data_IF_858987861582
#
_entry.id   IF_858987861582
#
_cell.length_a   1.000
_cell.length_b   1.000
_cell.length_c   1.000
_cell.angle_alpha   90.00
_cell.angle_beta   90.00
_cell.angle_gamma   90.00
#
_symmetry.space_group_name_H-M   'P 1'
#
loop_
_entity.id
_entity.type
_entity.pdbx_description
1 polymer ?
#
# COMPACT_ATOMS: atom_id res chain seq x y z
N UNK A 1 -2.86 -12.23 -32.55
CA UNK A 1 -2.35 -10.64 -31.66
C UNK A 1 -3.06 -11.19 -30.22
N UNK A 2 -1.62 -10.52 -29.59
CA UNK A 2 -2.19 -10.26 -28.22
C UNK A 2 -3.02 -9.29 -28.29
N UNK A 3 -4.28 -9.78 -27.41
CA UNK A 3 -5.64 -8.87 -26.83
C UNK A 3 -4.83 -7.76 -26.03
N UNK A 4 -5.32 -6.52 -26.10
CA UNK A 4 -5.06 -5.53 -25.16
C UNK A 4 -5.52 -5.55 -23.85
N UNK A 5 -4.40 -5.25 -22.96
CA UNK A 5 -5.15 -5.65 -21.53
C UNK A 5 -6.04 -4.41 -21.04
N UNK A 6 -7.02 -4.96 -20.44
CA UNK A 6 -8.32 -4.32 -20.10
C UNK A 6 -8.33 -3.53 -18.82
N UNK A 7 -6.78 -3.81 -17.71
CA UNK A 7 -6.74 -3.66 -16.68
C UNK A 7 -6.93 -2.44 -16.40
N UNK A 8 -5.83 -1.12 -16.87
CA UNK A 8 -5.84 -0.11 -17.11
C UNK A 8 -7.08 0.43 -17.08
N UNK A 9 -8.14 0.29 -18.06
CA UNK A 9 -8.98 1.00 -17.93
C UNK A 9 -10.55 0.42 -17.34
N UNK A 10 -10.25 -1.05 -16.76
CA UNK A 10 -11.07 -1.00 -15.80
C UNK A 10 -10.79 -0.24 -14.55
N UNK A 11 -9.79 -0.47 -14.02
CA UNK A 11 -8.86 0.72 -12.81
C UNK A 11 -9.54 1.74 -12.83
N UNK A 12 -9.81 2.46 -14.16
CA UNK A 12 -9.84 4.02 -14.14
C UNK A 12 -11.28 4.02 -13.68
N UNK A 13 -12.13 3.29 -14.68
CA UNK A 13 -13.47 3.44 -14.49
C UNK A 13 -14.15 2.58 -13.15
N UNK A 14 -13.45 1.88 -12.39
CA UNK A 14 -13.72 2.07 -10.74
C UNK A 14 -13.06 2.93 -9.80
N UNK A 15 -12.77 3.72 -10.28
CA UNK A 15 -12.16 4.79 -9.21
C UNK A 15 -13.25 5.92 -9.30
N UNK A 16 -13.51 6.48 -7.76
CA UNK A 16 -14.25 7.13 -7.25
C UNK A 16 -14.46 8.39 -8.05
N UNK A 17 -15.30 9.43 -8.15
CA UNK A 17 -15.13 11.17 -8.48
C UNK A 17 -13.77 11.50 -8.19
N UNK A 18 -14.00 11.66 -6.26
CA UNK A 18 -12.84 11.94 -5.36
C UNK A 18 -11.59 11.74 -6.15
N UNK A 19 -11.23 10.34 -5.69
CA UNK A 19 -9.84 9.88 -6.39
C UNK A 19 -9.62 9.97 -7.99
N UNK A 20 -10.78 10.36 -9.12
CA UNK A 20 -9.96 10.67 -9.98
C UNK A 20 -9.91 12.33 -10.31
N UNK A 21 -10.54 13.17 -9.50
CA UNK A 21 -10.39 14.64 -9.02
C UNK A 21 -9.02 14.79 -8.69
N UNK A 22 -8.70 13.98 -7.27
CA UNK A 22 -7.48 13.67 -6.56
C UNK A 22 -6.19 13.95 -7.39
N UNK A 23 -6.21 12.94 -8.26
CA UNK A 23 -5.63 11.94 -9.62
C UNK A 23 -4.90 13.31 -10.46
N UNK A 24 -5.64 14.34 -11.04
CA UNK A 24 -5.46 15.33 -11.76
C UNK A 24 -4.95 16.32 -11.08
N UNK A 25 -5.55 16.74 -9.55
CA UNK A 25 -5.13 17.85 -8.93
C UNK A 25 -3.49 17.75 -8.82
N UNK A 26 -2.97 16.22 -8.37
CA UNK A 26 -1.85 16.31 -7.71
C UNK A 26 -0.86 15.80 -9.41
N UNK A 27 -1.38 15.39 -10.46
CA UNK A 27 -0.38 15.45 -11.67
C UNK A 27 -0.37 16.71 -12.90
N UNK A 28 0.90 16.51 -12.68
CA UNK A 28 1.82 17.82 -13.33
C UNK A 28 2.03 17.66 -14.41
N UNK A 29 2.28 16.25 -15.33
CA UNK A 29 2.37 15.55 -16.24
C UNK A 29 1.05 15.87 -17.38
N UNK A 30 1.13 16.62 -18.13
CA UNK A 30 0.10 16.86 -19.29
C UNK A 30 -0.17 15.43 -20.54
N UNK A 31 0.78 15.17 -20.35
CA UNK A 31 0.47 13.56 -21.30
C UNK A 31 0.25 12.49 -20.98
N UNK A 32 -0.09 12.88 -18.74
CA UNK A 32 -0.33 11.52 -18.24
C UNK A 32 -1.70 11.95 -18.04
N UNK A 33 -1.97 13.08 -18.14
CA UNK A 33 -3.36 13.82 -17.95
C UNK A 33 -3.96 13.24 -19.16
N UNK A 34 -3.79 13.74 -20.14
CA UNK A 34 -4.45 13.71 -21.77
C UNK A 34 -4.67 11.95 -21.74
N UNK A 35 -3.43 11.26 -21.42
CA UNK A 35 -3.71 9.28 -21.93
C UNK A 35 -5.03 9.04 -20.39
N UNK A 36 -4.91 9.81 -19.49
CA UNK A 36 -5.94 9.09 -18.42
C UNK A 36 -7.36 9.64 -18.45
N UNK A 37 -7.81 10.67 -19.06
CA UNK A 37 -8.58 11.63 -19.88
C UNK A 37 -9.37 10.79 -21.42
N UNK A 38 -8.62 10.55 -22.02
CA UNK A 38 -9.05 9.48 -23.11
C UNK A 38 -9.38 8.48 -22.80
N UNK A 39 -8.74 7.77 -22.14
CA UNK A 39 -9.31 6.28 -21.18
C UNK A 39 -10.54 6.16 -20.18
N UNK A 40 -10.61 7.59 -19.58
CA UNK A 40 -11.96 7.73 -18.76
C UNK A 40 -13.21 8.19 -19.18
N UNK A 41 -13.13 8.88 -20.40
CA UNK A 41 -14.08 9.50 -21.29
C UNK A 41 -14.83 8.07 -22.31
N UNK A 42 -13.86 7.15 -22.28
CA UNK A 42 -14.34 5.52 -23.45
C UNK A 42 -15.40 4.91 -22.69
N UNK A 43 -16.54 4.68 -23.23
CA UNK A 43 -17.87 3.59 -22.44
C UNK A 43 -17.11 2.07 -22.74
N UNK A 44 -15.94 1.72 -23.90
CA UNK A 44 -15.81 0.57 -24.36
C UNK A 44 -13.87 0.78 -24.39
N UNK A 45 -13.09 -0.38 -23.93
CA UNK A 45 -12.02 0.24 -24.48
C UNK A 45 -11.57 -0.08 -25.64
N UNK A 46 -10.57 0.75 -26.88
CA UNK A 46 -10.51 1.08 -27.61
C UNK A 46 -9.11 1.23 -27.92
N UNK A 47 -7.92 0.30 -28.24
CA UNK A 47 -6.35 0.81 -28.49
C UNK A 47 -5.92 1.67 -29.18
N UNK A 48 -7.09 1.27 -30.90
CA UNK A 48 -7.21 2.49 -31.48
C UNK A 48 -7.54 3.52 -31.78
N UNK A 49 -8.31 3.59 -31.04
CA UNK A 49 -9.08 5.26 -30.92
C UNK A 49 -7.94 5.79 -29.49
N UNK A 50 -7.10 5.11 -29.03
CA UNK A 50 -6.07 5.74 -27.53
C UNK A 50 -5.20 6.50 -28.70
N UNK A 51 -4.62 5.38 -29.65
CA UNK A 51 -3.25 5.67 -30.59
C UNK A 51 -4.13 6.40 -31.46
N UNK A 52 -4.98 6.83 -32.06
CA UNK A 52 -5.43 7.88 -32.89
C UNK A 52 -5.68 9.45 -32.30
N UNK A 53 -6.38 9.62 -31.07
CA UNK A 53 -5.95 10.49 -30.21
C UNK A 53 -4.73 11.18 -29.99
N UNK A 54 -4.06 10.41 -29.87
CA UNK A 54 -1.96 10.68 -29.06
C UNK A 54 -1.28 10.87 -30.45
N UNK A 55 -2.14 10.94 -31.56
CA UNK A 55 -1.02 10.77 -33.25
C UNK A 55 0.04 11.59 -32.79
N UNK A 56 -0.38 12.75 -32.23
CA UNK A 56 0.75 14.01 -32.17
C UNK A 56 1.80 14.41 -30.89
N UNK A 57 1.21 13.39 -30.34
CA UNK A 57 2.08 13.29 -28.65
C UNK A 57 3.27 12.55 -28.90
N UNK A 58 4.42 12.70 -27.88
CA UNK A 58 5.75 11.93 -28.24
C UNK A 58 5.45 10.53 -27.45
N UNK A 59 3.79 10.08 -27.61
CA UNK A 59 3.64 8.71 -27.17
C UNK A 59 3.16 7.73 -28.02
N UNK A 60 3.07 8.38 -29.68
CA UNK A 60 2.71 7.23 -30.64
C UNK A 60 2.95 5.98 -30.65
N UNK A 61 4.88 6.27 -30.02
CA UNK A 61 5.70 4.97 -30.69
C UNK A 61 5.48 3.91 -29.38
N UNK A 62 4.88 4.07 -27.97
CA UNK A 62 5.38 3.58 -27.25
C UNK A 62 3.95 3.00 -26.00
N UNK A 63 2.91 2.94 -26.22
CA UNK A 63 1.83 3.11 -25.60
C UNK A 63 1.61 2.11 -24.39
N UNK A 64 1.65 1.06 -24.26
CA UNK A 64 2.29 -0.02 -23.50
C UNK A 64 3.07 0.39 -22.16
N UNK A 65 3.92 1.44 -22.60
CA UNK A 65 4.88 1.88 -21.67
C UNK A 65 4.26 2.99 -20.76
N UNK A 66 3.39 3.99 -21.56
CA UNK A 66 2.63 5.13 -20.96
C UNK A 66 2.00 4.58 -20.18
N UNK A 67 1.09 3.45 -20.82
CA UNK A 67 -0.21 2.52 -19.67
C UNK A 67 0.62 2.40 -18.48
N UNK A 68 1.89 1.48 -18.40
CA UNK A 68 2.48 0.91 -16.72
C UNK A 68 2.75 2.54 -16.45
N UNK A 69 3.28 3.19 -16.76
CA UNK A 69 3.65 4.69 -16.20
C UNK A 69 2.27 5.14 -15.32
N UNK A 70 1.27 5.57 -16.00
CA UNK A 70 -0.07 5.97 -16.12
C UNK A 70 -0.45 5.36 -14.72
N UNK A 71 -0.79 3.73 -14.77
CA UNK A 71 -0.73 2.64 -14.21
C UNK A 71 -0.24 2.61 -12.32
N UNK A 72 1.11 3.08 -12.49
CA UNK A 72 2.06 3.40 -11.27
C UNK A 72 1.86 4.82 -10.83
N UNK A 73 1.49 6.18 -11.63
CA UNK A 73 1.31 6.87 -10.90
C UNK A 73 0.18 7.26 -10.57
N UNK A 74 -1.44 6.08 -11.06
CA UNK A 74 -2.15 6.24 -10.17
C UNK A 74 -2.08 5.62 -9.32
N UNK A 75 -1.27 4.52 -9.02
CA UNK A 75 -1.51 3.33 -7.87
C UNK A 75 -0.55 4.41 -6.33
N UNK A 76 0.37 4.99 -7.20
CA UNK A 76 1.24 6.04 -5.91
C UNK A 76 0.09 7.08 -5.54
N UNK A 77 -0.64 7.75 -6.49
CA UNK A 77 -1.38 8.89 -6.10
C UNK A 77 -2.91 8.07 -4.95
N UNK A 78 -3.53 7.16 -5.45
CA UNK A 78 -4.61 6.64 -4.65
C UNK A 78 -4.20 5.98 -3.06
N UNK A 79 -2.55 5.91 -3.10
CA UNK A 79 -1.84 5.55 -1.74
C UNK A 79 -1.94 6.75 -0.83
N UNK A 80 -1.38 7.80 -1.40
CA UNK A 80 -1.37 8.68 -0.56
C UNK A 80 -2.89 9.66 -0.67
N UNK A 81 -3.91 9.84 -1.53
CA UNK A 81 -5.36 9.56 -1.11
C UNK A 81 -5.59 8.87 -0.21
N UNK A 82 -5.51 7.63 0.33
CA UNK A 82 -6.06 6.38 1.38
C UNK A 82 -5.11 6.60 2.58
N UNK A 83 -3.90 7.47 2.25
CA UNK A 83 -2.84 6.92 3.58
C UNK A 83 -3.43 7.76 5.01
N UNK A 84 -4.20 8.34 5.26
CA UNK A 84 -4.72 8.49 6.65
C UNK A 84 -6.22 8.12 6.77
N UNK A 85 -6.73 7.52 6.34
CA UNK A 85 -7.90 7.10 6.10
C UNK A 85 -8.73 5.55 6.68
N UNK A 86 -7.33 5.32 6.98
CA UNK A 86 -7.54 4.14 7.86
C UNK A 86 -6.59 3.89 9.05
N UNK A 87 -6.98 2.71 10.30
CA UNK A 87 -6.25 2.77 11.29
C UNK A 87 -4.70 1.62 10.87
N UNK A 88 -5.02 0.77 9.62
CA UNK A 88 -3.90 -0.01 9.20
C UNK A 88 -3.07 1.04 8.41
N UNK A 89 -3.28 2.10 7.31
CA UNK A 89 -2.38 2.57 6.76
C UNK A 89 -1.94 4.03 7.46
N UNK A 90 -2.17 4.49 8.73
CA UNK A 90 -1.71 5.29 9.58
C UNK A 90 -0.28 4.39 9.85
N UNK A 91 -0.80 3.09 10.74
CA UNK A 91 0.14 2.62 11.17
C UNK A 91 1.25 1.87 10.59
N UNK A 92 1.11 1.66 9.39
CA UNK A 92 2.05 1.54 8.26
C UNK A 92 2.86 2.81 7.59
N UNK A 93 2.34 3.85 8.07
CA UNK A 93 3.07 5.10 7.98
C UNK A 93 4.07 5.06 8.92
N UNK A 94 3.75 5.05 9.63
CA UNK A 94 4.49 5.00 11.33
C UNK A 94 5.69 4.09 11.34
N UNK A 95 5.45 2.86 10.70
CA UNK A 95 6.87 1.79 10.51
C UNK A 95 7.46 2.55 9.67
N UNK A 96 6.99 3.02 8.27
CA UNK A 96 7.89 3.41 7.20
C UNK A 96 8.97 4.68 8.15
N UNK A 97 8.37 5.58 8.09
CA UNK A 97 8.90 6.56 8.81
C UNK A 97 10.23 6.04 9.29
N UNK A 98 9.54 5.11 10.82
CA UNK A 98 10.79 4.49 11.42
C UNK A 98 11.98 4.02 10.53
N UNK A 99 12.17 3.11 9.19
CA UNK A 99 12.56 2.20 8.62
C UNK A 99 13.72 3.85 7.59
N UNK A 100 12.98 4.64 7.63
CA UNK A 100 13.29 5.96 6.64
C UNK A 100 14.41 6.27 7.93
N UNK A 101 14.01 6.64 9.68
CA UNK A 101 14.70 7.47 10.32
C UNK A 101 16.51 6.19 10.25
N UNK A 102 16.24 5.18 10.30
CA UNK A 102 17.04 3.94 10.95
C UNK A 102 17.87 4.28 9.47
N UNK A 103 17.37 4.42 8.32
CA UNK A 103 18.74 4.50 6.93
C UNK A 103 19.24 5.67 7.44
N UNK A 104 19.03 6.60 8.31
CA UNK A 104 19.44 8.21 9.09
C UNK A 104 20.22 7.79 9.69
N UNK A 105 20.19 6.91 10.39
CA UNK A 105 21.19 6.41 11.98
C UNK A 105 20.42 7.40 12.95
N UNK A 106 19.05 7.80 12.77
CA UNK A 106 18.18 8.22 13.96
C UNK A 106 17.46 7.40 14.88
N UNK A 107 18.44 7.42 15.65
CA UNK A 107 17.47 5.76 16.62
C UNK A 107 16.57 5.64 17.23
N UNK A 108 16.72 7.48 17.70
CA UNK A 108 15.70 7.70 18.85
C UNK A 108 14.43 8.04 18.40
N UNK A 109 14.69 8.78 16.92
CA UNK A 109 13.09 9.02 16.26
C UNK A 109 12.87 7.74 15.81
N UNK A 110 13.26 6.66 15.01
CA UNK A 110 13.03 5.74 14.77
C UNK A 110 12.34 4.55 15.89
N UNK A 111 12.78 4.46 17.55
CA UNK A 111 12.25 3.92 18.13
C UNK A 111 10.83 4.91 18.11
N UNK A 112 10.68 6.27 18.47
CA UNK A 112 9.63 6.65 19.23
C UNK A 112 8.49 6.47 17.77
N UNK A 113 8.93 6.42 16.77
CA UNK A 113 8.25 5.98 15.37
C UNK A 113 7.07 4.41 15.77
N UNK A 114 7.79 3.33 16.25
CA UNK A 114 7.71 2.37 16.61
C UNK A 114 7.05 2.30 17.47
N UNK A 115 7.37 3.31 18.72
CA UNK A 115 5.95 3.09 20.05
C UNK A 115 4.82 3.61 19.80
N UNK A 116 4.64 4.22 19.01
CA UNK A 116 3.28 5.19 18.34
C UNK A 116 2.95 4.04 17.34
N UNK A 117 3.54 3.24 16.31
CA UNK A 117 2.64 2.73 16.22
C UNK A 117 1.95 1.15 16.69
N UNK A 118 3.14 0.86 17.69
CA UNK A 118 2.84 -0.49 18.77
C UNK A 118 1.70 0.03 19.50
N UNK A 119 1.17 1.41 20.01
CA UNK A 119 0.01 1.97 20.38
C UNK A 119 -1.19 1.81 19.85
N UNK A 120 -1.11 1.86 18.48
CA UNK A 120 -1.77 2.29 17.20
C UNK A 120 -2.45 0.84 17.06
N UNK A 121 -1.53 -0.15 17.31
CA UNK A 121 -1.84 -1.58 16.67
C UNK A 121 -2.45 -2.42 18.17
N UNK A 122 -2.61 -2.00 19.27
CA UNK A 122 -2.82 -2.49 20.53
C UNK A 122 -4.25 -1.75 20.63
N UNK A 123 -4.61 -0.27 19.88
CA UNK A 123 -5.94 0.37 20.04
C UNK A 123 -6.79 -0.13 18.92
N UNK A 124 -6.66 -0.70 17.55
CA UNK A 124 -7.13 -1.04 17.06
C UNK A 124 -6.89 -2.77 16.56
N UNK A 125 -6.23 -3.69 17.17
CA UNK A 125 -5.98 -5.02 16.93
C UNK A 125 -5.38 -5.93 15.82
N UNK A 126 -4.33 -4.57 15.28
CA UNK A 126 -3.64 -5.16 14.25
C UNK A 126 -2.37 -6.20 14.82
N UNK A 127 -2.49 -7.11 15.14
CA UNK A 127 -1.15 -8.09 15.47
C UNK A 127 0.05 -8.07 14.12
N UNK A 128 -0.65 -8.04 13.08
CA UNK A 128 0.82 -8.12 11.89
C UNK A 128 1.16 -7.26 12.33
N UNK A 129 0.87 -6.02 11.93
CA UNK A 129 1.50 -4.47 12.20
C UNK A 129 2.41 -4.48 13.46
N UNK A 130 1.67 -5.46 14.75
CA UNK A 130 2.57 -4.74 15.36
C UNK A 130 3.61 -5.59 15.38
N UNK A 131 3.83 -6.99 15.23
CA UNK A 131 4.79 -7.85 15.28
C UNK A 131 5.81 -7.32 14.06
N UNK A 132 4.99 -6.62 12.80
CA UNK A 132 6.46 -6.09 12.04
C UNK A 132 7.09 -5.02 12.66
N UNK A 133 6.48 -4.11 13.67
CA UNK A 133 6.93 -2.97 14.31
C UNK A 133 7.70 -3.65 15.25
N UNK A 134 7.32 -4.27 16.31
CA UNK A 134 8.27 -4.87 16.91
C UNK A 134 9.43 -5.93 16.35
N UNK A 135 9.24 -6.44 15.51
CA UNK A 135 10.72 -7.04 14.50
C UNK A 135 11.66 -6.02 14.15
N UNK A 136 11.14 -5.16 13.36
CA UNK A 136 12.22 -3.53 13.65
C UNK A 136 12.72 -2.91 15.09
N UNK A 137 12.06 -3.45 15.48
CA UNK A 137 12.49 -2.70 17.45
C UNK A 137 13.19 -3.88 18.07
N UNK A 138 13.20 -4.95 17.71
CA UNK A 138 14.57 -5.69 18.31
C UNK A 138 15.50 -5.82 17.55
N UNK A 139 15.46 -5.37 16.54
CA UNK A 139 16.99 -5.24 15.57
C UNK A 139 17.56 -3.74 16.19
N UNK A 140 16.91 -3.02 16.50
CA UNK A 140 17.19 -1.62 17.07
C UNK A 140 18.45 -1.84 18.22
N UNK A 141 17.28 -2.40 19.12
CA UNK A 141 18.20 -3.17 20.61
C UNK A 141 19.44 -3.26 20.75
N UNK A 142 20.03 -3.68 19.78
CA UNK A 142 21.43 -3.81 19.38
C UNK A 142 21.86 -2.93 19.43
N UNK A 143 21.61 -2.02 19.24
CA UNK A 143 22.52 -0.80 19.09
C UNK A 143 22.23 0.55 19.93
N UNK A 144 21.41 0.16 21.01
CA UNK A 144 21.44 0.78 22.23
C UNK A 144 21.77 0.36 23.65
N UNK A 145 22.03 1.05 25.02
CA UNK A 145 23.02 1.04 25.99
C UNK A 145 21.64 0.19 26.69
N UNK A 146 20.64 0.32 26.58
CA UNK A 146 19.64 -0.93 27.22
C UNK A 146 19.03 -1.56 26.91
N UNK A 147 20.12 -2.99 26.52
CA UNK A 147 19.96 -3.73 25.68
C UNK A 147 18.77 -5.04 26.07
N UNK A 148 18.95 -5.16 27.30
CA UNK A 148 18.62 -6.15 27.89
C UNK A 148 16.82 -6.14 28.29
N UNK A 149 16.48 -5.33 29.03
CA UNK A 149 15.08 -4.79 29.31
C UNK A 149 14.57 -4.87 28.19
N UNK A 150 14.95 -3.51 26.82
CA UNK A 150 13.65 -3.99 25.81
C UNK A 150 13.71 -4.72 25.13
N UNK A 151 15.14 -5.74 24.71
CA UNK A 151 14.60 -6.85 24.20
C UNK A 151 13.80 -8.06 24.45
N UNK A 152 13.73 -8.34 26.27
CA UNK A 152 12.80 -9.11 26.86
C UNK A 152 11.37 -8.71 26.72
N UNK A 153 10.92 -8.18 26.48
CA UNK A 153 9.59 -7.25 26.53
C UNK A 153 9.44 -7.32 24.94
N UNK A 154 9.96 -6.83 24.46
CA UNK A 154 9.68 -7.07 22.95
C UNK A 154 9.31 -8.68 22.57
N UNK A 155 10.18 -9.42 23.10
CA UNK A 155 10.23 -10.86 22.47
C UNK A 155 8.89 -11.25 22.82
N UNK A 156 8.58 -11.28 24.39
CA UNK A 156 7.76 -11.92 24.71
C UNK A 156 6.00 -11.10 24.48
N UNK A 157 6.52 -9.67 23.94
CA UNK A 157 5.21 -9.24 23.34
C UNK A 157 5.04 -9.89 21.52
N UNK A 158 6.21 -9.78 20.90
CA UNK A 158 6.44 -10.82 19.50
C UNK A 158 5.54 -12.27 19.77
N UNK A 159 6.00 -13.42 20.75
CA UNK A 159 5.62 -14.22 20.61
C UNK A 159 3.48 -13.98 21.01
N UNK A 160 3.38 -13.38 22.15
CA UNK A 160 2.04 -12.65 21.46
C UNK A 160 1.28 -12.71 20.54
N UNK A 161 1.68 -11.71 19.70
CA UNK A 161 1.32 -11.55 18.42
C UNK A 161 0.97 -12.79 17.55
N UNK A 162 1.78 -13.38 17.74
CA UNK A 162 2.25 -14.79 16.79
C UNK A 162 1.05 -15.71 17.11
N UNK A 163 1.11 -15.77 18.28
CA UNK A 163 -0.33 -16.73 18.94
C UNK A 163 -1.33 -16.10 18.37
N UNK A 164 -1.61 -14.93 18.98
CA UNK A 164 -3.00 -14.17 18.05
C UNK A 164 -3.22 -14.54 16.65
N UNK A 165 -1.99 -14.32 16.00
CA UNK A 165 -2.08 -14.53 14.68
C UNK A 165 -2.79 -16.46 14.10
N UNK A 166 -1.95 -17.46 14.98
CA UNK A 166 -1.77 -18.17 14.77
C UNK A 166 -3.25 -18.94 14.94
N UNK A 167 -4.03 -18.34 16.16
CA UNK A 167 -5.60 -18.13 16.55
C UNK A 167 -6.68 -17.84 15.28
N UNK A 168 -6.20 -16.57 14.37
CA UNK A 168 -6.92 -16.47 13.70
C UNK A 168 -6.73 -17.21 12.16
N UNK A 169 -5.74 -17.66 12.30
CA UNK A 169 -5.78 -18.58 10.75
C UNK A 169 -6.09 -19.78 11.26
N UNK A 170 -6.29 -20.55 12.40
CA UNK A 170 -6.87 -21.65 13.05
C UNK A 170 -8.66 -21.26 12.60
N UNK A 171 -9.27 -20.70 13.34
CA UNK A 171 -10.43 -20.09 12.83
C UNK A 171 -10.76 -20.05 11.68
N UNK A 172 -10.15 -18.70 10.72
CA UNK A 172 -10.49 -19.48 9.23
C UNK A 172 -10.21 -20.62 8.79
N UNK A 173 -9.52 -21.75 8.66
CA UNK A 173 -9.62 -22.68 8.82
C UNK A 173 -10.72 -23.69 9.28
N UNK A 174 -11.41 -23.10 10.62
CA UNK A 174 -12.37 -24.01 10.36
C UNK A 174 -13.50 -23.80 9.78
N UNK A 175 -13.53 -22.09 9.97
CA UNK A 175 -14.70 -21.83 8.47
C UNK A 175 -14.71 -22.15 7.53
N UNK A 176 -13.68 -22.01 7.07
CA UNK A 176 -13.71 -22.79 5.61
C UNK A 176 -14.22 -24.09 5.62
N UNK A 177 -13.94 -25.19 6.05
CA UNK A 177 -13.86 -26.50 6.34
C UNK A 177 -15.79 -26.81 6.90
N UNK A 178 -16.32 -25.78 7.47
CA UNK A 178 -17.83 -25.37 8.12
C UNK A 178 -18.58 -25.47 6.22
N UNK A 179 -18.24 -23.91 5.67
CA UNK A 179 -18.69 -24.00 4.60
C UNK A 179 -18.53 -24.92 3.07
N UNK A 180 -17.88 -25.77 3.29
CA UNK A 180 -17.53 -26.71 2.70
C UNK A 180 -18.51 -28.06 2.84
N UNK A 181 -19.05 -28.33 4.34
CA UNK A 181 -19.52 -29.47 4.58
C UNK A 181 -21.59 -29.31 4.22
N UNK A 182 -21.42 -27.42 4.34
CA UNK A 182 -22.52 -26.88 3.85
C UNK A 182 -23.66 -26.99 2.47
N UNK A 183 -22.14 -27.06 1.51
CA UNK A 183 -22.66 -27.46 -0.16
C UNK A 183 -22.79 -28.51 -0.55
#
# INVERSE_FOLDING_TARGET
>A
MKTPSLDLFNFIHAMSSAEKRYFKKDTRDSNTLDLFDIINEMEAYDEELVKNRLKDSSFAGNLKVHKNRLQQILLKNLRSFHEEKTAQSRIRVLIDNAEIFLKKKMFEQAVSQLDKAIQYCDLYEEPELKLQALSIKSRLSSNLTDFEHINHNVLTDMAFCARQIQNYIHLASINEKILLTIN
#
